data_IF_558610381626
#
_entry.id   IF_558610381626
#
_cell.length_a   1.000
_cell.length_b   1.000
_cell.length_c   1.000
_cell.angle_alpha   90.00
_cell.angle_beta   90.00
_cell.angle_gamma   90.00
#
_symmetry.space_group_name_H-M   'P 1'
#
loop_
_entity.id
_entity.type
_entity.pdbx_description
1 polymer ?
#
# COMPACT_ATOMS: atom_id res chain seq x y z
N UNK A 1 26.75 -1.94 4.97
CA UNK A 1 27.58 -1.38 3.70
C UNK A 1 26.13 -2.73 2.98
N UNK A 2 26.60 -2.41 1.55
CA UNK A 2 25.17 -2.74 0.48
C UNK A 2 26.46 -3.02 -1.02
N UNK A 3 26.38 -3.36 -1.99
CA UNK A 3 26.95 -3.48 -2.77
C UNK A 3 25.68 -2.71 -4.75
N UNK A 4 26.29 -1.83 -5.40
CA UNK A 4 25.14 -1.17 -5.79
C UNK A 4 24.49 -2.44 -6.66
N UNK A 5 24.37 -3.20 -7.11
CA UNK A 5 23.39 -4.57 -7.57
C UNK A 5 22.47 -4.74 -6.07
N UNK A 6 22.97 -4.94 -5.00
CA UNK A 6 22.03 -5.78 -3.92
C UNK A 6 21.03 -4.07 -3.41
N UNK A 7 21.85 -2.84 -3.58
CA UNK A 7 20.95 -1.35 -3.70
C UNK A 7 20.04 -1.67 -4.42
N UNK A 8 20.14 -1.61 -5.62
CA UNK A 8 19.01 -1.45 -7.05
C UNK A 8 18.24 -2.52 -6.84
N UNK A 9 18.63 -3.97 -6.63
CA UNK A 9 17.58 -5.21 -6.37
C UNK A 9 16.65 -4.66 -5.27
N UNK A 10 17.28 -4.48 -3.98
CA UNK A 10 16.38 -4.02 -2.89
C UNK A 10 15.26 -3.34 -2.79
N UNK A 11 15.96 -2.23 -3.67
CA UNK A 11 15.06 -0.67 -3.94
C UNK A 11 13.97 -0.94 -4.72
N UNK A 12 14.35 -1.46 -5.68
CA UNK A 12 13.40 -1.87 -7.09
C UNK A 12 12.04 -2.70 -6.82
N UNK A 13 13.08 -3.94 -5.99
CA UNK A 13 11.73 -4.63 -5.10
C UNK A 13 10.97 -3.66 -4.20
N UNK A 14 11.27 -3.05 -3.37
CA UNK A 14 10.82 -2.82 -1.87
C UNK A 14 9.85 -1.69 -2.80
N UNK A 15 10.18 -0.23 -3.57
CA UNK A 15 9.04 0.58 -3.96
C UNK A 15 7.74 -0.38 -4.79
N UNK A 16 8.05 -1.13 -5.55
CA UNK A 16 6.88 -2.11 -6.09
C UNK A 16 6.65 -2.81 -5.52
N UNK A 17 7.00 -3.22 -3.93
CA UNK A 17 6.56 -3.93 -2.94
C UNK A 17 5.98 -3.46 -1.98
N UNK A 18 6.15 -3.88 -0.44
CA UNK A 18 5.68 -3.15 0.54
C UNK A 18 5.15 -1.61 0.53
N UNK A 19 6.43 -0.94 0.14
CA UNK A 19 6.14 0.67 -0.40
C UNK A 19 5.25 1.18 -0.65
N UNK A 20 4.86 0.46 -2.07
CA UNK A 20 4.22 1.53 -3.17
C UNK A 20 3.18 0.45 -3.63
N UNK A 21 3.29 -0.24 -4.09
CA UNK A 21 2.58 -0.86 -5.21
C UNK A 21 1.93 -2.32 -4.51
N UNK A 22 2.35 -2.85 -3.60
CA UNK A 22 1.38 -4.12 -2.51
C UNK A 22 0.66 -3.35 -1.46
N UNK A 23 0.50 -2.44 -0.85
CA UNK A 23 0.86 -1.34 -0.11
C UNK A 23 -0.74 -0.89 -0.95
N UNK A 24 -0.71 0.00 -2.04
CA UNK A 24 -2.36 0.33 -2.48
C UNK A 24 -2.72 -0.88 -3.08
N UNK A 25 -2.55 -1.88 -3.66
CA UNK A 25 -3.36 -3.03 -4.14
C UNK A 25 -3.99 -3.77 -3.12
N UNK A 26 -3.09 -3.85 -1.85
CA UNK A 26 -3.91 -5.12 -0.64
C UNK A 26 -5.13 -3.60 0.24
N UNK A 27 -4.63 -2.41 0.02
CA UNK A 27 -5.61 -1.68 0.50
C UNK A 27 -6.57 -1.39 -0.26
N UNK A 28 -7.04 -1.49 -1.93
CA UNK A 28 -7.62 -2.11 -2.69
C UNK A 28 -8.69 -2.38 -2.58
N UNK A 29 -7.90 -4.09 -2.24
CA UNK A 29 -8.65 -5.73 -2.29
C UNK A 29 -9.79 -5.26 -0.84
N UNK A 30 -8.80 -4.69 0.17
CA UNK A 30 -9.77 -4.98 1.52
C UNK A 30 -10.66 -3.85 0.64
N UNK A 31 -10.46 -2.76 1.21
CA UNK A 31 -11.71 -1.69 0.54
C UNK A 31 -12.79 -2.58 -0.46
N UNK A 32 -12.56 -3.07 -1.65
CA UNK A 32 -13.31 -3.60 -2.41
C UNK A 32 -14.62 -4.71 -1.54
N UNK A 33 -13.55 -5.88 -0.82
CA UNK A 33 -14.23 -6.66 -0.03
C UNK A 33 -15.67 -6.01 1.12
N UNK A 34 -14.87 -5.36 1.75
CA UNK A 34 -16.09 -4.15 2.61
C UNK A 34 -17.30 -3.70 1.50
N UNK A 35 -16.89 -3.31 0.49
CA UNK A 35 -17.83 -2.74 -0.49
C UNK A 35 -19.31 -3.57 -1.04
N UNK A 36 -18.55 -4.99 -0.93
CA UNK A 36 -19.45 -5.69 -1.22
C UNK A 36 -19.63 -6.49 -0.19
N UNK A 37 -19.88 -6.04 1.14
CA UNK A 37 -20.19 -6.24 1.88
C UNK A 37 -21.60 -4.87 2.86
N UNK A 38 -21.55 -3.79 1.77
CA UNK A 38 -22.45 -3.09 1.87
C UNK A 38 -22.15 -1.96 3.20
N UNK A 39 -20.90 -1.58 3.34
CA UNK A 39 -19.93 -1.20 4.14
C UNK A 39 -19.42 0.30 4.48
N UNK A 40 -20.47 1.37 3.96
CA UNK A 40 -20.18 2.55 2.98
C UNK A 40 -18.81 2.84 2.20
N UNK A 41 -18.90 4.45 1.82
CA UNK A 41 -17.39 4.72 1.34
C UNK A 41 -16.23 4.91 2.91
N UNK A 42 -17.03 5.59 3.82
CA UNK A 42 -16.04 6.32 4.52
C UNK A 42 -15.61 5.16 4.90
N UNK A 43 -16.36 4.19 6.17
CA UNK A 43 -16.15 3.38 6.85
C UNK A 43 -15.04 2.48 6.20
N UNK A 44 -15.05 1.55 5.24
CA UNK A 44 -14.14 0.63 4.64
C UNK A 44 -13.14 1.71 4.13
N UNK A 45 -13.03 2.70 3.95
CA UNK A 45 -11.29 3.97 3.96
C UNK A 45 -11.01 4.19 5.54
N UNK A 46 -11.85 4.29 6.26
CA UNK A 46 -11.34 4.57 7.80
C UNK A 46 -10.50 2.71 8.06
N UNK A 47 -11.23 1.41 7.94
CA UNK A 47 -10.81 0.58 8.43
C UNK A 47 -9.73 -0.06 7.27
N UNK A 48 -8.92 0.80 6.56
CA UNK A 48 -8.26 0.33 5.77
C UNK A 48 -7.09 1.27 5.28
N UNK A 49 -7.06 2.79 5.14
CA UNK A 49 -6.19 3.88 4.73
C UNK A 49 -6.05 4.70 6.31
N UNK A 50 -7.51 4.93 6.42
CA UNK A 50 -6.98 5.89 7.40
C UNK A 50 -6.32 5.34 8.98
N UNK A 51 -7.06 4.37 9.21
CA UNK A 51 -6.30 3.68 10.73
C UNK A 51 -5.08 3.22 11.13
N UNK A 52 -4.47 2.96 10.03
CA UNK A 52 -3.33 2.50 9.04
C UNK A 52 -2.08 3.63 9.18
N UNK A 53 -2.77 4.43 8.15
CA UNK A 53 -1.78 5.66 8.31
C UNK A 53 -1.76 6.74 9.05
N UNK A 54 -2.77 6.67 10.05
CA UNK A 54 -2.89 7.89 10.97
C UNK A 54 -2.19 7.16 12.31
N UNK A 55 -2.44 6.35 12.38
CA UNK A 55 -2.19 5.59 14.24
C UNK A 55 -1.27 4.61 13.70
N UNK A 56 -1.42 3.26 13.41
CA UNK A 56 -0.82 1.73 13.68
C UNK A 56 0.66 2.14 13.06
N UNK A 57 1.08 2.77 11.63
CA UNK A 57 1.98 2.61 11.27
C UNK A 57 3.18 3.31 11.75
N UNK A 58 2.79 4.45 12.61
CA UNK A 58 3.59 5.42 13.17
C UNK A 58 4.06 4.20 14.74
N UNK A 59 2.99 3.98 15.43
CA UNK A 59 3.52 2.72 16.57
C UNK A 59 4.68 2.26 15.80
N UNK A 60 4.60 1.18 14.77
CA UNK A 60 5.39 0.72 13.94
C UNK A 60 7.10 0.88 14.04
N UNK A 61 6.59 2.07 13.38
CA UNK A 61 8.19 2.77 13.00
C UNK A 61 8.98 3.47 14.30
N UNK A 62 8.21 3.57 15.50
CA UNK A 62 8.71 3.99 16.27
C UNK A 62 9.38 2.70 17.40
N UNK A 63 8.40 1.74 17.44
CA UNK A 63 8.55 0.16 18.27
C UNK A 63 8.75 -1.02 17.93
N UNK A 64 8.81 -0.92 16.83
CA UNK A 64 8.32 -2.29 15.68
C UNK A 64 6.95 -2.63 15.65
N UNK A 65 6.45 -4.28 15.01
CA UNK A 65 5.81 -4.99 14.97
C UNK A 65 4.79 -5.18 16.31
N UNK A 66 5.46 -6.00 17.02
CA UNK A 66 5.04 -6.86 18.41
C UNK A 66 4.94 -5.61 19.28
N UNK A 67 5.48 -4.21 18.56
CA UNK A 67 5.07 -3.62 20.01
C UNK A 67 3.50 -2.63 19.58
N UNK A 68 3.42 -2.66 18.34
CA UNK A 68 2.08 -2.45 17.67
C UNK A 68 1.09 -3.17 17.98
N UNK A 69 0.95 -4.17 18.23
CA UNK A 69 0.09 -5.63 18.84
C UNK A 69 -0.13 -5.52 20.18
N UNK A 70 1.18 -5.49 20.92
CA UNK A 70 1.15 -5.62 22.39
C UNK A 70 0.06 -4.02 22.83
N UNK A 71 -0.07 -3.00 21.95
CA UNK A 71 -0.74 -1.93 22.19
C UNK A 71 -2.27 -2.07 21.30
N UNK A 72 -2.09 -2.99 20.84
CA UNK A 72 -3.86 -2.96 20.37
C UNK A 72 -4.94 -3.84 21.54
N UNK A 73 -5.97 -4.31 21.13
CA UNK A 73 -6.89 -4.51 21.51
C UNK A 73 -6.77 -6.01 21.76
N UNK A 74 -7.12 -7.22 22.35
CA UNK A 74 -6.86 -8.28 22.55
C UNK A 74 -7.80 -9.45 20.81
N UNK A 75 -8.81 -8.67 20.97
CA UNK A 75 -9.04 -8.86 19.65
C UNK A 75 -8.52 -8.84 18.29
N UNK A 76 -8.01 -7.92 17.98
CA UNK A 76 -7.28 -7.35 17.18
C UNK A 76 -6.13 -7.90 17.27
N UNK A 77 -4.95 -8.61 18.17
CA UNK A 77 -3.78 -9.03 18.64
C UNK A 77 -4.40 -10.62 18.05
N UNK A 78 -5.48 -11.08 18.40
CA UNK A 78 -5.29 -12.46 18.40
C UNK A 78 -5.97 -12.16 16.63
N UNK A 79 -6.51 -11.66 16.49
CA UNK A 79 -7.05 -11.50 14.71
C UNK A 79 -5.74 -11.50 13.81
N UNK A 80 -5.22 -10.41 14.34
CA UNK A 80 -4.08 -10.45 13.62
C UNK A 80 -2.55 -11.44 13.30
N UNK A 81 -2.42 -11.74 14.48
CA UNK A 81 -1.46 -13.38 14.68
C UNK A 81 -2.39 -14.45 14.21
N UNK A 82 -2.98 -14.58 13.98
CA UNK A 82 -4.21 -15.86 13.31
C UNK A 82 -4.02 -15.69 11.69
N UNK A 83 -3.99 -14.70 10.74
CA UNK A 83 -4.63 -14.19 10.02
C UNK A 83 -2.95 -13.76 8.88
N UNK A 84 -2.15 -13.44 9.66
CA UNK A 84 -0.83 -13.10 9.25
C UNK A 84 0.14 -13.77 8.24
N UNK A 85 -0.06 -15.56 8.50
CA UNK A 85 0.29 -16.25 8.12
C UNK A 85 -0.09 -16.69 6.64
N UNK A 86 -1.43 -16.79 6.56
CA UNK A 86 -2.42 -16.98 5.49
C UNK A 86 -2.64 -15.64 4.20
N UNK A 87 -1.64 -14.69 4.78
CA UNK A 87 -1.76 -13.59 3.98
C UNK A 87 -0.01 -13.78 3.51
N UNK A 88 0.68 -13.83 4.07
CA UNK A 88 2.31 -13.88 4.02
C UNK A 88 2.13 -15.01 3.10
N UNK A 89 1.37 -16.31 2.69
CA UNK A 89 1.43 -17.40 2.26
C UNK A 89 1.08 -17.09 0.64
N UNK A 90 0.06 -16.17 1.27
CA UNK A 90 -0.49 -15.76 -0.66
C UNK A 90 0.71 -14.57 -1.74
N UNK A 91 1.07 -13.90 -0.73
CA UNK A 91 1.99 -12.97 -1.36
C UNK A 91 3.51 -13.53 -1.40
N UNK A 92 4.10 -14.22 -0.83
CA UNK A 92 5.30 -14.98 -0.69
C UNK A 92 5.78 -15.26 -2.41
N UNK A 93 5.00 -15.88 -2.98
CA UNK A 93 5.20 -15.97 -4.45
C UNK A 93 5.10 -14.77 -5.53
N UNK A 94 4.36 -13.98 -5.37
CA UNK A 94 4.60 -12.90 -5.72
C UNK A 94 5.51 -11.81 -5.46
N UNK A 95 5.81 -11.84 -4.69
CA UNK A 95 7.38 -11.31 -4.26
C UNK A 95 8.66 -12.33 -4.50
N UNK A 96 8.25 -13.19 -4.96
CA UNK A 96 9.79 -14.33 -5.79
C UNK A 96 9.53 -13.82 -6.87
N UNK A 97 8.60 -13.42 -8.02
CA UNK A 97 8.42 -13.55 -8.90
C UNK A 97 8.52 -11.47 -9.55
N UNK A 98 8.26 -10.94 -8.22
CA UNK A 98 8.57 -9.72 -8.58
C UNK A 98 10.21 -9.40 -8.29
N UNK A 99 10.73 -9.88 -7.54
CA UNK A 99 12.33 -9.95 -7.31
C UNK A 99 13.06 -10.67 -8.81
N UNK A 100 12.98 -11.36 -8.89
CA UNK A 100 12.60 -12.36 -10.29
C UNK A 100 12.95 -11.18 -11.55
N UNK A 101 12.16 -10.33 -11.91
CA UNK A 101 11.74 -9.31 -12.88
C UNK A 101 12.93 -8.43 -12.55
N UNK A 102 13.24 -8.02 -11.15
CA UNK A 102 13.66 -7.02 -11.29
C UNK A 102 14.88 -7.83 -11.40
N UNK A 103 15.50 -8.33 -11.04
CA UNK A 103 17.34 -8.77 -10.91
C UNK A 103 17.60 -9.58 -12.55
N UNK A 104 16.75 -9.62 -13.31
CA UNK A 104 16.70 -9.85 -14.48
C UNK A 104 16.32 -8.61 -15.35
N UNK A 105 16.45 -7.88 -15.44
CA UNK A 105 16.29 -5.98 -15.23
C UNK A 105 15.40 -5.95 -16.41
N UNK A 106 13.79 -7.00 -16.25
CA UNK A 106 12.93 -6.62 -17.13
C UNK A 106 12.17 -5.26 -16.66
N UNK A 107 12.12 -5.32 -15.28
CA UNK A 107 11.38 -4.00 -14.42
C UNK A 107 12.39 -2.82 -15.50
N UNK A 108 13.70 -2.78 -15.36
CA UNK A 108 14.34 -1.43 -15.73
C UNK A 108 13.88 -1.55 -17.28
N UNK A 109 13.91 -2.35 -18.27
CA UNK A 109 12.99 -2.42 -19.42
C UNK A 109 12.26 -1.68 -19.86
N UNK A 110 10.71 -2.05 -18.84
CA UNK A 110 10.08 -1.83 -18.66
C UNK A 110 9.57 -0.26 -18.41
N UNK A 111 10.53 0.39 -17.41
CA UNK A 111 10.71 1.96 -17.12
C UNK A 111 11.36 2.28 -17.98
N UNK A 112 12.67 1.99 -18.81
CA UNK A 112 13.06 2.54 -19.98
C UNK A 112 12.30 2.73 -20.78
N UNK A 113 11.48 1.61 -21.22
CA UNK A 113 10.58 1.91 -22.45
C UNK A 113 8.80 3.23 -22.15
N UNK A 114 8.78 2.46 -21.02
CA UNK A 114 7.63 3.32 -20.67
C UNK A 114 7.72 5.09 -20.99
N UNK A 115 8.83 5.34 -20.08
CA UNK A 115 9.22 6.78 -19.64
C UNK A 115 10.10 7.66 -20.69
N UNK A 116 10.63 6.60 -22.26
CA UNK A 116 10.60 7.10 -23.13
C UNK A 116 9.70 7.37 -24.33
N UNK A 117 8.36 7.40 -23.97
CA UNK A 117 7.23 6.92 -24.24
C UNK A 117 7.39 8.86 -24.74
N UNK A 118 7.19 9.29 -26.31
CA UNK A 118 6.30 10.85 -26.80
C UNK A 118 5.32 11.20 -25.37
N UNK A 119 4.56 10.66 -25.35
CA UNK A 119 3.40 10.61 -24.68
C UNK A 119 2.73 10.31 -22.95
N UNK A 120 4.34 10.08 -22.55
CA UNK A 120 4.51 9.03 -21.24
C UNK A 120 3.90 10.11 -20.10
N UNK A 121 3.69 11.21 -20.10
CA UNK A 121 3.04 12.33 -19.12
C UNK A 121 1.66 12.05 -19.25
N UNK A 122 0.82 12.59 -20.34
CA UNK A 122 -0.58 11.69 -20.84
C UNK A 122 -0.98 10.69 -20.29
N UNK A 123 -0.40 9.60 -20.77
CA UNK A 123 -0.69 8.22 -20.23
C UNK A 123 -0.59 7.92 -18.92
N UNK A 124 0.42 8.11 -17.82
CA UNK A 124 0.69 8.87 -16.45
C UNK A 124 -0.69 9.68 -15.65
N UNK A 125 -0.56 10.53 -16.58
CA UNK A 125 -1.97 11.58 -15.85
C UNK A 125 -3.22 10.58 -15.92
N UNK A 126 -3.23 9.99 -17.38
CA UNK A 126 -4.64 9.24 -17.35
C UNK A 126 -4.50 8.13 -15.64
N UNK A 127 -3.54 7.49 -15.73
CA UNK A 127 -3.85 6.30 -14.58
C UNK A 127 -3.41 6.89 -13.25
N UNK A 128 -2.97 8.03 -12.96
CA UNK A 128 -3.20 8.68 -11.82
C UNK A 128 -4.99 9.40 -11.37
N UNK A 129 -4.87 9.84 -12.93
CA UNK A 129 -6.85 10.50 -12.40
C UNK A 129 -7.49 8.81 -12.48
N UNK A 130 -7.48 8.20 -12.46
CA UNK A 130 -8.44 7.11 -12.71
C UNK A 130 -8.07 6.61 -10.89
N UNK A 131 -7.01 6.58 -10.97
CA UNK A 131 -6.27 6.16 -9.14
C UNK A 131 -7.76 7.33 -8.15
N UNK A 132 -7.02 8.56 -8.62
CA UNK A 132 -7.98 9.93 -7.97
C UNK A 132 -9.75 9.78 -7.86
N UNK A 133 -9.88 9.37 -9.31
CA UNK A 133 -11.52 9.01 -9.10
C UNK A 133 -12.01 8.20 -8.63
N UNK A 134 -11.22 6.88 -8.32
CA UNK A 134 -11.49 5.64 -7.42
C UNK A 134 -12.48 6.19 -6.45
N UNK A 135 -13.64 5.34 -5.97
CA UNK A 135 -14.85 5.74 -5.08
C UNK A 135 -13.81 5.48 -3.57
N UNK A 136 -12.79 4.94 -3.28
CA UNK A 136 -11.72 4.82 -2.71
C UNK A 136 -10.81 6.21 -2.09
N UNK A 137 -10.55 6.59 -3.35
CA UNK A 137 -9.68 7.82 -3.17
C UNK A 137 -10.55 9.29 -2.56
N UNK A 138 -11.80 9.23 -3.75
CA UNK A 138 -12.51 9.94 -2.96
C UNK A 138 -13.03 10.01 -1.75
N UNK A 139 -13.84 8.71 -1.36
CA UNK A 139 -13.93 8.72 0.10
C UNK A 139 -12.64 9.73 0.81
N UNK A 140 -11.44 9.03 0.84
CA UNK A 140 -10.17 9.28 1.07
C UNK A 140 -10.31 10.99 1.54
N UNK A 141 -10.46 11.39 -0.10
CA UNK A 141 -10.50 13.24 0.26
C UNK A 141 -11.28 13.53 0.85
N UNK A 142 -12.52 12.95 1.05
CA UNK A 142 -13.74 13.48 2.10
C UNK A 142 -12.86 13.33 3.38
N UNK A 143 -12.77 12.26 3.98
CA UNK A 143 -12.05 12.28 5.33
C UNK A 143 -10.76 13.30 6.14
N UNK A 144 -9.99 13.18 4.71
CA UNK A 144 -9.16 13.68 5.14
C UNK A 144 -9.31 15.30 4.86
N UNK A 145 -10.51 16.27 4.57
CA UNK A 145 -10.91 17.49 4.70
C UNK A 145 -11.18 17.42 6.17
N UNK A 146 -12.23 16.30 6.64
CA UNK A 146 -12.75 16.42 8.00
C UNK A 146 -11.72 16.55 9.17
N UNK A 147 -10.34 16.01 8.73
CA UNK A 147 -9.57 15.97 10.10
C UNK A 147 -9.59 17.59 10.94
N UNK A 148 -9.24 17.08 12.59
CA UNK A 148 -9.00 17.83 12.99
C UNK A 148 -8.15 19.20 12.82
N UNK A 149 -6.93 19.22 12.63
CA UNK A 149 -5.74 19.93 12.03
C UNK A 149 -6.30 20.69 10.90
N UNK A 150 -6.91 20.11 10.37
CA UNK A 150 -7.69 20.96 9.04
C UNK A 150 -8.53 22.16 9.15
N UNK A 151 -9.42 22.00 10.92
CA UNK A 151 -10.36 23.05 11.08
C UNK A 151 -9.60 24.03 11.86
N UNK A 152 -8.45 24.05 12.21
CA UNK A 152 -7.68 25.29 12.79
C UNK A 152 -7.12 25.90 11.74
N UNK A 153 -7.15 26.05 10.05
CA UNK A 153 -6.83 26.54 9.38
C UNK A 153 -7.71 27.34 8.33
#
# INVERSE_FOLDING_TARGET
PTTFQMEVYSDLTGERGVLMGALAGMMEAQYAELRRHGHTPSEAFNETVEELTQSLIRLVGENGMDWMYANCSATAQRGALDWRHKFRKAVEPVFAELYNSVATGKETEIVLRVNSAPNYKELLNEELKEMRESEMWQAGAAVRALRPEKRNK
#
